data_IF_376080995119
#
_entry.id   IF_376080995119
#
_cell.length_a   1.000
_cell.length_b   1.000
_cell.length_c   1.000
_cell.angle_alpha   90.00
_cell.angle_beta   90.00
_cell.angle_gamma   90.00
#
_symmetry.space_group_name_H-M   'P 1'
#
loop_
_entity.id
_entity.type
_entity.pdbx_description
1 polymer ?
#
# COMPACT_ATOMS: atom_id res chain seq x y z
N UNK A 1 -91.51 -29.12 11.85
CA UNK A 1 -92.07 -28.29 12.58
C UNK A 1 -90.41 -27.33 12.57
N UNK A 2 -90.88 -25.71 12.13
CA UNK A 2 -89.67 -24.33 12.32
C UNK A 2 -88.94 -24.85 10.67
N UNK A 3 -89.08 -23.70 9.50
CA UNK A 3 -89.45 -23.09 9.22
C UNK A 3 -88.40 -21.93 9.71
N UNK A 4 -87.35 -21.07 9.11
CA UNK A 4 -87.57 -20.72 7.57
C UNK A 4 -86.09 -19.82 7.74
N UNK A 5 -86.05 -19.51 5.95
CA UNK A 5 -85.10 -17.82 5.61
C UNK A 5 -83.79 -18.70 4.59
N UNK A 6 -83.54 -18.74 3.30
CA UNK A 6 -83.80 -17.52 2.33
C UNK A 6 -82.60 -17.13 2.20
N UNK A 7 -82.19 -17.14 0.71
CA UNK A 7 -81.54 -16.20 -0.31
C UNK A 7 -80.19 -16.88 -0.88
N UNK A 8 -80.08 -17.47 -2.23
CA UNK A 8 -80.32 -16.77 -3.29
C UNK A 8 -78.87 -16.48 -4.42
N UNK A 9 -78.72 -17.11 -4.95
CA UNK A 9 -77.79 -17.29 -6.04
C UNK A 9 -76.68 -16.30 -6.47
N UNK A 10 -75.76 -16.21 -6.92
CA UNK A 10 -74.74 -16.16 -8.32
C UNK A 10 -73.60 -16.47 -8.32
N UNK A 11 -73.01 -17.21 -9.04
CA UNK A 11 -71.74 -16.96 -9.74
C UNK A 11 -71.69 -15.28 -10.48
N UNK A 12 -70.40 -14.63 -10.56
CA UNK A 12 -70.11 -14.38 -11.57
C UNK A 12 -68.01 -14.57 -11.94
N UNK A 13 -68.08 -14.72 -13.05
CA UNK A 13 -66.94 -14.91 -13.59
C UNK A 13 -66.17 -13.50 -13.02
N UNK A 14 -64.71 -13.28 -12.74
CA UNK A 14 -63.92 -12.47 -13.04
C UNK A 14 -62.35 -13.25 -13.23
N UNK A 15 -61.73 -13.38 -14.01
CA UNK A 15 -60.53 -14.20 -14.76
C UNK A 15 -59.95 -12.95 -15.51
N UNK A 16 -59.76 -11.75 -14.95
CA UNK A 16 -59.35 -10.37 -15.97
C UNK A 16 -58.54 -9.39 -15.24
N UNK A 17 -58.69 -9.64 -14.00
CA UNK A 17 -57.36 -8.47 -12.64
C UNK A 17 -56.52 -9.17 -12.33
N UNK A 18 -56.42 -10.12 -12.27
CA UNK A 18 -55.24 -10.64 -11.54
C UNK A 18 -53.72 -11.10 -12.08
N UNK A 19 -54.22 -11.59 -13.21
CA UNK A 19 -53.07 -11.42 -14.49
C UNK A 19 -52.69 -10.24 -15.31
N UNK A 20 -53.22 -9.21 -14.92
CA UNK A 20 -52.50 -7.82 -15.14
C UNK A 20 -51.66 -7.22 -14.40
N UNK A 21 -52.03 -7.59 -13.04
CA UNK A 21 -50.89 -6.69 -11.84
C UNK A 21 -49.69 -7.95 -11.78
N UNK A 22 -50.36 -9.12 -12.01
CA UNK A 22 -48.94 -10.08 -12.18
C UNK A 22 -47.89 -9.89 -13.20
N UNK A 23 -48.64 -9.09 -14.69
CA UNK A 23 -47.64 -8.84 -15.35
C UNK A 23 -46.87 -7.70 -15.11
N UNK A 24 -47.75 -6.41 -14.57
CA UNK A 24 -46.93 -5.45 -14.49
C UNK A 24 -46.01 -5.75 -13.48
N UNK A 25 -46.17 -6.12 -12.24
CA UNK A 25 -44.90 -6.82 -11.06
C UNK A 25 -43.96 -7.31 -11.77
N UNK A 26 -44.12 -8.27 -12.81
CA UNK A 26 -43.33 -8.81 -13.47
C UNK A 26 -42.08 -7.84 -14.58
N UNK A 27 -43.31 -7.26 -15.16
CA UNK A 27 -42.48 -6.21 -16.10
C UNK A 27 -41.66 -4.89 -15.07
N UNK A 28 -41.90 -4.84 -14.05
CA UNK A 28 -41.67 -4.12 -13.06
C UNK A 28 -39.76 -4.80 -12.45
N UNK A 29 -39.98 -5.63 -12.17
CA UNK A 29 -38.65 -6.67 -11.78
C UNK A 29 -38.17 -6.84 -13.17
N UNK A 30 -38.26 -7.22 -13.81
CA UNK A 30 -37.28 -6.85 -15.21
C UNK A 30 -36.73 -5.75 -15.99
N UNK A 31 -37.77 -4.34 -15.44
CA UNK A 31 -37.38 -3.46 -15.62
C UNK A 31 -35.87 -2.89 -14.92
N UNK A 32 -36.33 -3.47 -13.46
CA UNK A 32 -35.45 -3.18 -12.17
C UNK A 32 -33.96 -4.10 -12.82
N UNK A 33 -34.07 -5.61 -13.07
CA UNK A 33 -33.16 -5.91 -13.33
C UNK A 33 -32.54 -5.72 -14.49
N UNK A 34 -33.17 -4.82 -15.68
CA UNK A 34 -32.03 -4.36 -16.70
C UNK A 34 -31.30 -3.39 -16.23
N UNK A 35 -32.25 -2.51 -15.65
CA UNK A 35 -31.20 -1.21 -14.72
C UNK A 35 -30.39 -1.44 -13.91
N UNK A 36 -30.32 -3.25 -13.22
CA UNK A 36 -29.39 -3.22 -12.07
C UNK A 36 -28.37 -3.95 -13.44
N UNK A 37 -28.47 -4.46 -14.66
CA UNK A 37 -27.38 -5.14 -15.31
C UNK A 37 -26.66 -3.71 -16.24
N UNK A 38 -27.07 -3.00 -16.27
CA UNK A 38 -26.55 -1.97 -17.04
C UNK A 38 -25.25 -0.98 -15.89
N UNK A 39 -25.33 -1.61 -14.55
CA UNK A 39 -24.62 -1.33 -13.93
C UNK A 39 -22.95 -1.76 -13.46
N UNK A 40 -22.99 -3.24 -14.54
CA UNK A 40 -21.98 -3.95 -14.42
C UNK A 40 -21.60 -3.71 -15.61
N UNK A 41 -21.76 -3.28 -16.73
CA UNK A 41 -21.40 -2.99 -18.50
C UNK A 41 -20.62 -2.27 -18.38
N UNK A 42 -20.37 -0.80 -17.89
CA UNK A 42 -19.76 0.24 -17.63
C UNK A 42 -18.59 0.06 -16.71
N UNK A 43 -18.47 -0.62 -15.90
CA UNK A 43 -17.26 -0.94 -15.04
C UNK A 43 -16.71 -2.04 -15.98
N UNK A 44 -16.88 -2.86 -16.73
CA UNK A 44 -16.17 -3.72 -18.12
C UNK A 44 -15.27 -2.89 -19.05
N UNK A 45 -16.00 -1.50 -19.05
CA UNK A 45 -15.64 -0.71 -20.30
C UNK A 45 -14.40 -0.12 -19.63
N UNK A 46 -14.60 0.30 -18.72
CA UNK A 46 -13.10 1.14 -17.75
C UNK A 46 -12.38 0.39 -17.73
N UNK A 47 -12.27 -0.95 -17.02
CA UNK A 47 -10.91 -1.78 -17.44
C UNK A 47 -10.61 -1.97 -19.17
N UNK A 48 -11.03 -1.87 -20.14
CA UNK A 48 -10.30 -1.87 -21.47
C UNK A 48 -9.26 -0.84 -21.53
N UNK A 49 -9.45 0.06 -20.43
CA UNK A 49 -7.96 1.43 -20.66
C UNK A 49 -7.56 1.91 -19.93
N UNK A 50 -6.64 1.59 -19.38
CA UNK A 50 -5.14 2.28 -18.58
C UNK A 50 -5.74 3.65 -18.20
N UNK A 51 -6.15 4.01 -17.22
CA UNK A 51 -6.82 5.50 -17.28
C UNK A 51 -5.48 6.39 -17.55
N UNK A 52 -5.67 7.36 -18.24
CA UNK A 52 -4.81 8.92 -18.22
C UNK A 52 -3.96 9.19 -17.23
N UNK A 53 -4.67 8.93 -16.34
CA UNK A 53 -3.86 9.37 -14.93
C UNK A 53 -2.87 8.35 -14.66
N UNK A 54 -3.20 6.84 -14.77
CA UNK A 54 -1.95 5.74 -14.92
C UNK A 54 -1.34 5.97 -15.73
N UNK A 55 -1.42 6.09 -16.60
CA UNK A 55 -0.30 6.13 -17.62
C UNK A 55 0.45 7.71 -17.81
N UNK A 56 0.12 8.87 -17.11
CA UNK A 56 0.99 9.36 -16.71
C UNK A 56 2.29 9.13 -15.63
N UNK A 57 1.47 8.37 -14.62
CA UNK A 57 2.31 7.94 -13.02
C UNK A 57 3.13 7.35 -13.85
N UNK A 58 3.02 6.19 -15.04
CA UNK A 58 3.62 5.22 -15.32
C UNK A 58 4.75 5.72 -16.58
N UNK A 59 4.59 7.19 -16.92
CA UNK A 59 5.90 7.93 -17.65
C UNK A 59 6.87 8.42 -16.38
N UNK A 60 6.12 9.23 -15.91
CA UNK A 60 6.74 9.57 -14.25
C UNK A 60 7.68 8.70 -13.37
N UNK A 61 7.26 7.45 -13.18
CA UNK A 61 8.09 6.20 -12.64
C UNK A 61 8.95 6.05 -13.67
N UNK A 62 8.76 5.66 -15.09
CA UNK A 62 9.70 5.46 -15.60
C UNK A 62 10.82 6.48 -15.49
N UNK A 63 11.07 7.59 -15.68
CA UNK A 63 11.49 8.95 -15.87
C UNK A 63 12.67 8.70 -14.40
N UNK A 64 11.61 8.96 -13.26
CA UNK A 64 12.30 8.60 -12.05
C UNK A 64 13.13 7.21 -11.96
N UNK A 65 12.64 6.22 -12.60
CA UNK A 65 13.43 5.13 -12.18
C UNK A 65 15.10 5.42 -13.28
N UNK A 66 14.95 6.13 -14.44
CA UNK A 66 15.73 6.24 -15.17
C UNK A 66 17.17 7.17 -14.97
N UNK A 67 16.66 8.24 -13.99
CA UNK A 67 16.98 9.50 -13.23
C UNK A 67 17.98 8.83 -11.88
N UNK A 68 17.47 7.63 -11.55
CA UNK A 68 17.90 6.91 -10.16
C UNK A 68 19.00 5.99 -10.06
N UNK A 69 18.70 4.99 -11.21
CA UNK A 69 19.82 3.82 -12.17
C UNK A 69 20.79 4.51 -12.66
N UNK A 70 22.25 3.61 -12.18
CA UNK A 70 22.98 4.00 -12.75
C UNK A 70 24.06 3.22 -14.38
N UNK A 71 23.22 3.55 -15.55
CA UNK A 71 23.61 2.60 -16.43
C UNK A 71 24.89 2.65 -16.82
N UNK A 72 25.57 3.04 -16.31
CA UNK A 72 27.14 2.85 -16.62
C UNK A 72 28.33 1.40 -15.79
N UNK A 73 26.96 1.18 -14.94
CA UNK A 73 27.00 0.00 -13.90
C UNK A 73 26.13 -1.21 -14.74
N UNK A 74 27.18 -2.24 -14.64
CA UNK A 74 26.35 -3.39 -15.03
C UNK A 74 25.64 -4.22 -14.11
N UNK A 75 24.01 -4.86 -14.33
CA UNK A 75 23.37 -5.03 -13.58
C UNK A 75 23.84 -6.52 -13.07
N UNK A 76 24.50 -7.24 -13.96
CA UNK A 76 24.90 -8.63 -13.32
C UNK A 76 26.39 -9.05 -12.85
N UNK A 77 27.09 -7.37 -12.87
CA UNK A 77 28.32 -7.61 -11.83
C UNK A 77 28.02 -7.16 -10.73
N UNK A 78 27.22 -5.86 -10.70
CA UNK A 78 26.95 -5.44 -8.98
C UNK A 78 25.40 -4.83 -9.60
N UNK A 79 24.28 -5.55 -9.06
CA UNK A 79 23.22 -5.10 -9.28
C UNK A 79 22.64 -3.53 -8.01
N UNK A 80 23.21 -3.71 -7.03
CA UNK A 80 23.78 -2.32 -5.93
C UNK A 80 24.47 -1.26 -6.41
N UNK A 81 25.34 -1.57 -7.34
CA UNK A 81 25.74 -0.46 -7.60
C UNK A 81 25.06 -0.43 -9.02
N UNK A 82 24.71 -0.74 -9.55
CA UNK A 82 23.38 -0.08 -10.73
C UNK A 82 22.06 0.36 -10.16
N UNK A 83 22.04 0.06 -9.25
CA UNK A 83 20.38 0.56 -8.80
C UNK A 83 19.96 1.44 -7.45
N UNK A 84 21.71 1.93 -7.03
CA UNK A 84 22.05 2.42 -6.06
C UNK A 84 22.83 3.44 -5.49
N UNK A 85 23.58 4.02 -6.81
CA UNK A 85 25.01 4.72 -7.03
C UNK A 85 24.36 5.85 -6.47
N UNK A 86 23.37 6.93 -6.97
CA UNK A 86 22.91 8.11 -6.89
C UNK A 86 22.42 8.21 -5.50
N UNK A 87 22.18 7.43 -5.08
CA UNK A 87 21.14 7.67 -3.19
C UNK A 87 19.77 8.35 -3.53
N UNK A 88 19.25 7.98 -4.80
CA UNK A 88 18.00 8.62 -4.80
C UNK A 88 16.51 7.49 -4.62
N UNK A 89 16.64 6.35 -3.25
CA UNK A 89 15.25 6.23 -3.92
C UNK A 89 14.43 6.20 -3.57
N UNK A 90 13.68 5.64 -4.52
CA UNK A 90 12.04 6.12 -5.12
C UNK A 90 10.91 6.06 -4.36
N UNK A 91 11.25 4.77 -3.50
CA UNK A 91 10.35 4.59 -2.28
C UNK A 91 11.13 3.86 -1.19
N UNK A 92 10.30 4.05 0.06
CA UNK A 92 10.03 3.32 1.12
C UNK A 92 9.12 2.53 0.89
N UNK A 93 8.83 1.58 2.51
CA UNK A 93 7.52 0.67 2.59
C UNK A 93 6.84 1.43 3.57
N UNK A 94 7.80 2.03 4.55
CA UNK A 94 6.95 3.20 5.83
C UNK A 94 6.74 4.09 5.12
N UNK A 95 6.40 4.66 3.80
CA UNK A 95 5.78 5.84 3.48
C UNK A 95 6.93 6.89 2.88
N UNK A 96 7.69 7.50 1.89
CA UNK A 96 8.34 8.46 1.91
C UNK A 96 7.77 9.71 2.18
N UNK A 97 9.18 10.52 2.56
CA UNK A 97 8.56 12.42 3.07
C UNK A 97 8.24 12.52 1.49
N UNK A 98 6.83 12.65 1.46
CA UNK A 98 6.30 13.40 0.34
C UNK A 98 7.51 14.36 -0.64
N UNK A 99 6.97 14.60 -2.07
CA UNK A 99 7.76 15.66 -2.42
C UNK A 99 6.97 16.81 -2.19
N UNK A 100 7.93 18.24 -2.07
CA UNK A 100 7.87 19.10 -1.88
C UNK A 100 6.66 20.08 -2.03
N UNK A 101 5.94 19.76 -3.38
CA UNK A 101 5.05 20.38 -4.32
C UNK A 101 3.99 19.37 -3.78
N UNK A 102 3.85 18.14 -2.97
CA UNK A 102 3.04 17.42 -2.27
C UNK A 102 2.83 18.10 -1.18
N UNK A 103 3.48 18.51 -0.09
CA UNK A 103 3.82 18.57 1.42
C UNK A 103 3.19 20.24 1.09
N UNK A 104 3.13 21.03 0.33
CA UNK A 104 2.83 22.26 0.07
C UNK A 104 1.16 22.28 -0.07
N UNK A 105 0.53 21.09 -1.07
CA UNK A 105 -0.74 21.10 -1.25
C UNK A 105 -1.21 20.27 -0.37
N UNK A 106 -0.80 19.07 0.42
CA UNK A 106 -1.30 18.77 1.15
C UNK A 106 -1.47 19.59 2.52
N UNK A 107 -0.49 20.69 3.09
CA UNK A 107 -0.96 21.60 4.19
C UNK A 107 -1.65 22.51 3.44
N UNK A 108 -1.51 22.90 2.80
CA UNK A 108 -2.51 23.84 1.99
C UNK A 108 -4.14 23.43 2.11
N UNK A 109 -4.65 22.51 1.70
CA UNK A 109 -5.78 21.94 2.55
C UNK A 109 -5.53 21.35 3.97
N UNK A 110 -5.03 20.85 4.42
CA UNK A 110 -5.52 20.98 6.17
C UNK A 110 -5.63 22.30 6.58
N UNK A 111 -5.11 23.92 5.84
CA UNK A 111 -5.05 24.69 6.23
C UNK A 111 -6.71 25.50 5.95
N UNK A 112 -6.56 24.93 4.93
CA UNK A 112 -8.63 25.46 4.08
C UNK A 112 -9.55 24.30 4.75
N UNK A 113 -9.19 23.15 5.52
CA UNK A 113 -9.83 22.22 6.16
C UNK A 113 -10.95 23.13 7.28
N UNK A 114 -12.60 22.79 7.26
CA UNK A 114 -13.15 23.50 7.97
C UNK A 114 -13.08 23.09 9.08
N UNK A 115 -12.73 21.62 9.20
CA UNK A 115 -13.02 20.76 10.53
C UNK A 115 -11.86 22.17 11.99
N UNK A 116 -11.94 22.36 12.85
CA UNK A 116 -11.49 23.01 13.75
C UNK A 116 -11.20 21.91 14.54
N UNK A 117 -9.81 21.83 15.08
CA UNK A 117 -9.12 21.25 16.09
C UNK A 117 -7.75 21.54 16.29
N UNK A 118 -7.36 21.61 17.56
CA UNK A 118 -6.34 22.66 18.48
C UNK A 118 -4.98 21.96 17.66
N UNK A 119 -4.74 21.49 17.30
CA UNK A 119 -3.24 20.01 17.07
C UNK A 119 -3.38 20.99 15.25
N UNK A 120 -4.26 21.53 14.47
CA UNK A 120 -3.89 22.59 13.41
C UNK A 120 -3.61 23.75 14.03
N UNK A 121 -3.78 24.23 14.75
CA UNK A 121 -3.56 25.22 15.21
C UNK A 121 -1.96 25.52 15.81
N UNK A 122 -1.33 24.53 15.99
CA UNK A 122 -0.41 23.88 17.02
C UNK A 122 0.53 23.57 16.26
N UNK A 123 0.57 23.32 14.97
CA UNK A 123 0.74 22.73 13.76
C UNK A 123 1.16 24.26 12.89
N UNK A 124 0.22 24.89 12.89
CA UNK A 124 -0.07 26.40 12.19
C UNK A 124 1.70 27.14 13.04
N UNK A 125 1.47 27.39 14.75
CA UNK A 125 2.63 28.09 15.40
C UNK A 125 3.79 27.60 14.86
N UNK A 126 3.94 26.28 14.83
CA UNK A 126 5.42 25.33 14.67
C UNK A 126 5.72 26.14 13.11
N UNK A 127 4.79 26.21 12.31
CA UNK A 127 5.40 26.20 10.92
C UNK A 127 5.49 27.74 10.73
N UNK A 128 5.04 28.50 11.26
CA UNK A 128 4.98 30.42 11.48
C UNK A 128 6.53 30.08 12.19
N UNK A 129 6.45 29.37 12.95
CA UNK A 129 7.85 29.70 13.92
C UNK A 129 9.36 29.12 13.52
N UNK A 130 9.25 28.00 12.78
CA UNK A 130 10.07 27.60 11.55
C UNK A 130 10.37 28.68 10.74
N UNK A 131 9.38 29.28 10.04
CA UNK A 131 9.47 29.94 8.84
C UNK A 131 10.37 31.31 9.12
N UNK A 132 10.54 31.42 10.52
CA UNK A 132 11.25 32.86 11.33
C UNK A 132 12.63 32.48 11.01
N UNK A 133 13.17 31.17 11.22
CA UNK A 133 14.62 30.83 11.08
C UNK A 133 15.03 29.35 10.08
N UNK A 134 14.49 29.03 9.37
CA UNK A 134 14.72 28.32 8.48
C UNK A 134 14.53 28.24 7.13
N UNK A 135 14.77 27.80 5.89
CA UNK A 135 14.40 28.13 4.83
C UNK A 135 12.79 27.51 4.43
N UNK A 136 11.99 27.69 3.49
CA UNK A 136 10.71 27.40 3.40
C UNK A 136 10.67 25.83 3.41
N UNK A 137 11.48 25.34 2.27
CA UNK A 137 11.45 23.73 2.31
C UNK A 137 11.79 22.99 3.42
N UNK A 138 12.62 23.38 4.23
CA UNK A 138 12.63 22.82 5.08
C UNK A 138 11.47 22.90 6.68
N UNK A 139 10.77 24.24 6.62
CA UNK A 139 9.85 24.55 7.58
C UNK A 139 8.27 23.21 6.73
N UNK A 140 8.71 22.94 5.74
CA UNK A 140 7.97 21.91 4.95
C UNK A 140 8.37 20.45 5.74
N UNK A 141 9.34 20.19 5.10
CA UNK A 141 9.78 19.10 5.75
C UNK A 141 9.78 18.58 7.12
N UNK A 142 9.93 19.41 8.20
CA UNK A 142 9.55 19.43 9.54
C UNK A 142 8.45 19.53 9.89
N UNK A 143 7.72 20.20 9.23
CA UNK A 143 6.34 20.67 9.99
C UNK A 143 5.52 19.23 9.40
N UNK A 144 5.38 18.60 8.78
CA UNK A 144 5.47 17.26 8.16
C UNK A 144 6.22 16.19 8.85
N UNK A 145 7.49 16.01 9.75
CA UNK A 145 7.96 15.43 10.53
C UNK A 145 7.32 15.36 11.39
N UNK A 146 7.16 16.10 12.28
CA UNK A 146 6.71 16.58 13.67
C UNK A 146 4.91 16.14 13.67
N UNK A 147 4.44 17.31 12.46
CA UNK A 147 2.59 16.18 12.53
C UNK A 147 2.07 15.37 11.42
N UNK A 148 3.16 14.56 10.98
CA UNK A 148 2.75 13.61 10.43
C UNK A 148 1.37 12.98 10.50
N UNK A 149 0.57 12.71 11.83
CA UNK A 149 -0.98 12.16 11.54
C UNK A 149 -1.73 13.16 11.25
N UNK A 150 -1.29 14.57 10.94
CA UNK A 150 -2.49 15.17 10.72
C UNK A 150 -2.79 15.39 9.21
N UNK A 151 -1.52 14.80 8.33
CA UNK A 151 -1.07 15.04 6.84
C UNK A 151 -1.87 13.37 6.70
N UNK A 152 -1.66 12.51 7.58
CA UNK A 152 -2.52 11.13 7.34
C UNK A 152 -4.04 11.32 7.53
N UNK A 153 -4.25 12.48 8.25
CA UNK A 153 -5.79 12.75 8.55
C UNK A 153 -6.40 13.43 7.11
N UNK A 154 -5.60 14.59 7.10
CA UNK A 154 -6.35 15.18 5.14
C UNK A 154 -5.93 14.19 4.35
N UNK A 155 -5.50 13.37 4.28
CA UNK A 155 -5.07 12.04 3.06
C UNK A 155 -6.23 11.20 3.41
N UNK A 156 -6.27 10.67 4.51
CA UNK A 156 -7.56 9.74 4.66
C UNK A 156 -8.35 10.46 4.03
N UNK A 157 -9.03 11.70 4.30
CA UNK A 157 -10.50 12.22 3.92
C UNK A 157 -10.65 12.66 2.63
N UNK A 158 -9.28 13.12 2.15
CA UNK A 158 -9.33 13.23 0.54
C UNK A 158 -9.25 12.66 -0.13
N UNK A 159 -8.25 11.71 -0.39
CA UNK A 159 -7.47 10.79 -1.39
C UNK A 159 -7.64 9.51 -0.81
N UNK A 160 -8.43 9.10 0.25
CA UNK A 160 -8.15 7.24 0.74
C UNK A 160 -9.72 6.96 0.50
N UNK A 161 -10.69 7.10 -0.56
CA UNK A 161 -11.87 6.56 -0.27
C UNK A 161 -11.98 4.97 -0.19
N UNK A 162 -13.29 4.36 0.01
CA UNK A 162 -13.85 3.55 -0.29
C UNK A 162 -14.02 3.09 -1.63
N UNK A 163 -13.96 3.56 -2.74
CA UNK A 163 -14.23 3.76 -3.91
C UNK A 163 -13.07 4.09 -4.84
N UNK A 164 -11.70 4.37 -3.97
CA UNK A 164 -10.56 4.83 -4.49
C UNK A 164 -9.50 3.48 -5.60
N UNK A 165 -9.30 3.40 -6.64
CA UNK A 165 -8.69 2.33 -6.89
C UNK A 165 -7.64 1.72 -6.53
N UNK A 166 -7.06 2.55 -5.74
CA UNK A 166 -5.84 2.30 -5.23
C UNK A 166 -5.90 2.00 -3.64
N UNK A 167 -6.98 2.12 -2.52
CA UNK A 167 -7.82 1.62 -1.47
C UNK A 167 -8.28 -0.26 -1.96
N UNK A 168 -8.85 0.38 -3.13
CA UNK A 168 -9.11 -1.17 -3.61
C UNK A 168 -7.84 -2.31 -3.76
N UNK A 169 -7.30 -1.94 -4.68
CA UNK A 169 -5.64 -2.70 -4.65
C UNK A 169 -5.36 -2.87 -3.71
N UNK A 170 -5.15 -2.51 -2.81
CA UNK A 170 -4.08 -2.35 -1.16
C UNK A 170 -5.09 -3.21 -0.74
N UNK A 171 -6.67 -3.10 -0.31
CA UNK A 171 -7.14 -4.18 0.39
C UNK A 171 -7.26 -5.61 -0.75
N UNK A 172 -7.56 -5.61 -1.53
CA UNK A 172 -7.29 -6.36 -2.31
C UNK A 172 -5.97 -7.53 -2.10
N UNK A 173 -4.81 -6.92 -2.37
CA UNK A 173 -3.62 -7.30 -1.82
C UNK A 173 -3.18 -7.94 -0.50
N UNK A 174 -3.54 -7.63 0.50
CA UNK A 174 -3.93 -7.78 1.82
C UNK A 174 -4.60 -8.91 1.92
N UNK A 175 -6.04 -9.03 1.20
CA UNK A 175 -6.47 -10.24 1.29
C UNK A 175 -5.61 -11.35 0.74
N UNK A 176 -5.61 -10.65 -0.03
CA UNK A 176 -4.66 -12.16 -1.09
C UNK A 176 -3.69 -12.76 -0.80
N UNK A 177 -2.84 -11.55 0.33
CA UNK A 177 -1.52 -11.98 0.79
C UNK A 177 -2.74 -12.76 2.52
N UNK A 178 -3.09 -12.18 2.87
CA UNK A 178 -3.68 -13.03 4.23
C UNK A 178 -4.20 -14.77 3.86
N UNK A 179 -5.00 -14.86 2.77
CA UNK A 179 -5.26 -15.97 2.63
C UNK A 179 -4.10 -17.07 1.92
N UNK A 180 -3.12 -16.73 1.35
CA UNK A 180 -2.23 -17.61 0.83
C UNK A 180 -1.35 -17.81 1.84
N UNK A 181 -1.09 -16.55 2.89
CA UNK A 181 -0.52 -16.56 4.71
C UNK A 181 -1.27 -18.00 5.28
N UNK A 182 -2.70 -17.91 5.12
CA UNK A 182 -3.76 -19.20 5.90
C UNK A 182 -2.56 -20.72 5.85
N UNK A 183 -2.35 -20.86 4.71
CA UNK A 183 -1.64 -21.89 3.97
C UNK A 183 0.13 -22.41 4.65
N UNK A 184 0.38 -21.34 4.74
CA UNK A 184 1.78 -21.46 5.55
C UNK A 184 1.73 -22.23 7.05
N UNK A 185 2.80 -23.21 7.20
CA UNK A 185 2.54 -23.87 8.05
C UNK A 185 2.41 -22.67 9.76
N UNK A 186 1.92 -23.03 11.04
CA UNK A 186 1.01 -22.54 11.96
C UNK A 186 1.10 -20.86 11.56
N UNK A 187 0.79 -20.59 10.83
CA UNK A 187 -0.17 -19.39 10.86
C UNK A 187 -1.23 -19.03 11.27
N UNK A 188 -2.58 -20.45 10.73
CA UNK A 188 -3.60 -20.05 11.80
C UNK A 188 -3.48 -20.25 13.57
N UNK A 189 -1.71 -20.26 14.03
CA UNK A 189 -1.84 -20.63 15.39
C UNK A 189 -1.63 -19.07 15.94
N UNK A 190 -0.93 -18.46 14.73
CA UNK A 190 0.00 -17.31 15.20
C UNK A 190 -0.45 -15.94 15.18
N UNK A 191 0.11 -15.09 16.67
CA UNK A 191 -0.50 -14.04 17.22
C UNK A 191 -0.60 -12.86 16.23
N UNK A 192 -0.09 -12.77 15.11
CA UNK A 192 0.39 -11.73 13.87
C UNK A 192 -0.54 -11.96 13.35
N UNK A 193 -1.33 -13.41 12.78
CA UNK A 193 -3.00 -12.80 12.30
C UNK A 193 -3.65 -12.27 12.73
N UNK A 194 -4.08 -12.17 13.89
CA UNK A 194 -4.88 -11.34 14.80
C UNK A 194 -4.43 -9.81 14.54
N UNK A 195 -3.27 -9.56 15.04
CA UNK A 195 -2.78 -8.03 14.18
C UNK A 195 -2.95 -7.70 12.68
N UNK A 196 -2.34 -8.63 11.61
CA UNK A 196 -2.83 -8.54 10.00
C UNK A 196 -4.50 -8.11 10.00
N UNK A 197 -5.62 -8.86 10.79
CA UNK A 197 -6.84 -9.00 10.80
C UNK A 197 -7.15 -8.08 10.89
N UNK A 198 -7.00 -7.32 12.28
CA UNK A 198 -7.13 -5.93 12.26
C UNK A 198 -6.56 -4.78 11.85
N UNK A 199 -5.43 -4.78 11.43
CA UNK A 199 -4.82 -3.81 10.03
C UNK A 199 -5.94 -3.86 9.11
N UNK A 200 -6.70 -4.82 8.53
CA UNK A 200 -7.33 -4.94 7.40
C UNK A 200 -8.31 -4.42 7.88
N UNK A 201 -9.46 -4.64 8.87
CA UNK A 201 -10.53 -3.73 9.33
C UNK A 201 -10.42 -2.26 9.39
N UNK A 202 -8.79 -2.62 9.95
CA UNK A 202 -8.90 -0.64 10.43
C UNK A 202 -8.72 0.08 8.96
N UNK A 203 -8.16 -0.50 8.31
CA UNK A 203 -7.92 0.01 6.88
C UNK A 203 -9.19 0.10 6.04
N UNK A 204 -10.07 -0.91 6.01
CA UNK A 204 -10.94 -0.83 5.46
C UNK A 204 -12.09 0.19 5.24
N UNK A 205 -12.07 0.97 6.53
CA UNK A 205 -12.98 2.64 7.11
C UNK A 205 -11.43 3.61 7.15
N UNK A 206 -11.00 3.74 6.41
CA UNK A 206 -9.42 4.54 6.54
C UNK A 206 -9.94 5.78 7.45
N UNK A 207 -11.43 6.45 6.92
CA UNK A 207 -11.67 8.12 7.42
C UNK A 207 -12.13 7.49 9.01
N UNK A 208 -11.87 6.51 9.54
CA UNK A 208 -12.60 6.30 10.77
C UNK A 208 -11.10 6.60 12.37
N UNK A 209 -10.16 6.31 10.83
CA UNK A 209 -8.84 6.32 12.13
C UNK A 209 -7.79 7.61 12.37
N UNK A 210 -8.30 8.49 11.70
CA UNK A 210 -7.86 9.62 11.95
C UNK A 210 -8.91 10.47 12.37
N UNK A 211 -9.47 10.65 13.65
CA UNK A 211 -10.50 11.36 14.06
C UNK A 211 -10.17 13.05 14.57
N UNK A 212 -10.71 14.41 14.20
CA UNK A 212 -9.88 15.46 15.00
C UNK A 212 -10.23 15.36 16.07
N UNK A 213 -11.23 14.83 16.95
CA UNK A 213 -10.66 14.78 18.43
C UNK A 213 -9.84 14.04 19.31
N UNK A 214 -9.02 12.33 18.24
CA UNK A 214 -8.38 12.21 18.67
C UNK A 214 -6.64 12.59 18.62
N UNK A 215 -6.45 13.22 17.54
CA UNK A 215 -5.61 14.42 17.34
C UNK A 215 -5.26 15.39 18.19
N UNK A 216 -6.85 15.88 18.87
CA UNK A 216 -6.51 17.21 19.47
C UNK A 216 -5.82 16.50 20.39
N UNK A 217 -6.81 15.26 21.28
CA UNK A 217 -6.03 14.53 22.60
C UNK A 217 -4.81 14.18 22.37
N UNK A 218 -4.11 13.86 20.89
CA UNK A 218 -2.72 13.60 20.82
C UNK A 218 -1.93 14.97 21.51
N UNK A 219 -2.51 16.08 20.47
CA UNK A 219 -1.37 17.24 21.00
C UNK A 219 -1.87 17.68 22.22
N UNK A 220 -3.03 17.69 22.64
CA UNK A 220 -3.11 18.49 23.88
C UNK A 220 -1.85 18.62 24.79
N UNK A 221 -0.54 17.56 25.29
CA UNK A 221 -0.01 18.33 26.43
C UNK A 221 0.78 19.35 25.46
N UNK A 222 0.92 18.94 24.07
CA UNK A 222 2.13 20.43 23.52
C UNK A 222 1.78 21.63 23.95
N UNK A 223 2.23 22.58 23.80
CA UNK A 223 2.49 23.99 24.25
C UNK A 223 3.56 24.45 23.52
N UNK A 224 2.79 25.28 22.25
CA UNK A 224 3.39 25.45 21.23
C UNK A 224 3.57 27.12 21.42
N UNK A 225 4.73 27.84 20.81
CA UNK A 225 4.98 29.24 20.73
C UNK A 225 5.49 29.95 19.47
N UNK A 226 4.91 30.77 18.89
CA UNK A 226 4.56 31.14 17.57
C UNK A 226 6.34 32.45 17.18
N UNK A 227 6.22 32.09 18.77
CA UNK A 227 7.86 33.39 18.59
C UNK A 227 9.02 32.15 18.58
N UNK A 228 9.01 31.14 19.05
CA UNK A 228 10.20 30.24 19.76
C UNK A 228 10.17 28.77 18.98
N UNK A 229 11.12 28.93 17.77
CA UNK A 229 11.22 27.50 17.45
C UNK A 229 11.98 26.69 18.42
N UNK A 230 13.30 26.98 18.75
CA UNK A 230 13.73 25.95 19.55
C UNK A 230 13.15 25.76 20.52
N UNK A 231 12.54 26.12 21.47
CA UNK A 231 11.54 25.78 22.39
C UNK A 231 10.37 24.71 21.72
N UNK A 232 9.60 24.89 20.54
CA UNK A 232 8.99 24.38 20.06
C UNK A 232 9.57 22.95 19.41
N UNK A 233 10.66 22.55 18.64
CA UNK A 233 11.16 21.59 18.30
C UNK A 233 11.97 20.59 19.61
N UNK A 234 12.16 21.34 21.05
CA UNK A 234 12.30 20.52 22.08
C UNK A 234 11.15 20.12 22.85
N UNK A 235 9.73 20.62 22.66
CA UNK A 235 9.30 20.16 23.02
C UNK A 235 7.77 19.05 22.03
N UNK A 236 8.31 19.10 21.22
CA UNK A 236 8.28 18.23 19.79
C UNK A 236 8.70 16.80 19.42
N UNK A 237 10.06 17.19 20.13
CA UNK A 237 11.46 15.78 20.44
C UNK A 237 10.48 15.03 21.41
N UNK A 238 9.93 15.44 22.94
CA UNK A 238 9.97 15.38 24.13
C UNK A 238 8.55 14.77 24.02
N UNK A 239 8.01 14.94 23.18
CA UNK A 239 6.33 14.58 22.75
C UNK A 239 6.61 13.12 22.11
N UNK A 240 7.43 13.03 21.20
CA UNK A 240 7.72 11.86 20.18
C UNK A 240 7.95 10.91 21.12
N UNK A 241 9.06 11.06 21.62
CA UNK A 241 9.55 9.74 22.63
C UNK A 241 8.97 9.81 23.73
N UNK A 242 7.77 9.94 24.15
CA UNK A 242 7.46 9.88 25.50
C UNK A 242 5.90 9.92 25.50
N UNK A 243 5.02 10.49 24.65
CA UNK A 243 3.49 10.59 24.64
C UNK A 243 3.13 10.29 23.31
N UNK A 244 3.88 10.41 22.24
CA UNK A 244 3.27 10.06 20.67
C UNK A 244 2.89 8.52 20.72
N UNK A 245 1.65 8.27 20.39
CA UNK A 245 0.69 7.23 19.96
C UNK A 245 1.47 6.87 18.48
N UNK A 246 2.02 7.39 17.60
CA UNK A 246 2.23 7.60 16.35
C UNK A 246 3.53 7.06 16.47
N UNK A 247 4.58 6.98 17.16
CA UNK A 247 6.07 6.58 17.12
C UNK A 247 6.09 4.99 16.91
N UNK A 248 5.33 4.24 17.71
CA UNK A 248 5.65 2.85 17.88
C UNK A 248 4.05 2.28 17.53
N UNK A 249 3.91 0.63 17.05
CA UNK A 249 2.92 -0.06 17.18
C UNK A 249 1.76 0.41 16.11
N UNK A 250 0.54 0.07 16.19
CA UNK A 250 -0.45 -0.16 15.09
C UNK A 250 -0.63 1.10 14.54
N UNK A 251 -0.48 2.33 15.51
CA UNK A 251 -1.00 3.75 14.86
C UNK A 251 0.14 3.89 14.32
N UNK A 252 1.50 3.63 14.25
CA UNK A 252 2.43 4.20 13.56
C UNK A 252 2.07 3.08 11.49
N UNK A 253 2.03 1.92 12.05
CA UNK A 253 1.56 1.17 11.04
C UNK A 253 0.50 1.59 10.04
N UNK A 254 -0.61 2.47 10.80
CA UNK A 254 -1.27 3.08 9.89
C UNK A 254 -1.06 4.29 9.13
N UNK A 255 -0.10 5.29 10.14
CA UNK A 255 0.25 6.50 9.30
C UNK A 255 1.17 5.99 8.06
N UNK A 256 1.91 5.32 8.25
CA UNK A 256 3.30 4.65 7.17
C UNK A 256 2.08 4.27 6.08
N UNK A 257 1.10 3.59 6.04
CA UNK A 257 0.57 2.49 5.20
C UNK A 257 -0.91 4.01 4.39
N UNK A 258 -0.92 4.68 5.32
CA UNK A 258 -1.98 5.39 4.65
C UNK A 258 -1.07 6.52 3.47
N UNK A 259 0.05 7.26 4.02
CA UNK A 259 1.41 7.83 3.14
C UNK A 259 1.28 6.92 2.18
N UNK A 260 2.04 5.99 2.47
CA UNK A 260 1.99 4.53 1.28
C UNK A 260 1.14 5.09 -0.16
N UNK A 261 -0.52 4.83 0.56
CA UNK A 261 -1.66 4.59 -0.27
C UNK A 261 -1.48 6.14 -1.18
N UNK A 262 -1.33 7.20 -0.53
CA UNK A 262 -1.05 9.07 -1.31
C UNK A 262 -0.05 8.52 -2.26
N UNK A 263 0.85 7.90 -2.52
CA UNK A 263 2.08 7.63 -2.74
C UNK A 263 1.80 6.91 -3.76
N UNK A 264 1.06 6.00 -3.68
CA UNK A 264 1.05 4.97 -4.96
C UNK A 264 -0.08 5.04 -5.43
N UNK A 265 -0.78 6.42 -5.84
CA UNK A 265 -1.82 6.73 -6.35
C UNK A 265 -1.72 6.43 -7.69
N UNK A 266 -2.34 5.61 -8.51
CA UNK A 266 -2.78 5.45 -9.69
C UNK A 266 -1.18 4.06 -10.35
N UNK A 267 -0.21 3.93 -9.28
CA UNK A 267 0.89 3.03 -9.56
C UNK A 267 0.70 1.64 -10.55
N UNK A 268 1.60 1.07 -10.80
CA UNK A 268 1.29 0.09 -11.93
C UNK A 268 1.56 -1.26 -10.37
N UNK A 269 0.93 -3.11 -11.13
CA UNK A 269 1.27 -3.58 -10.07
C UNK A 269 2.61 -4.08 -9.79
N UNK A 270 3.56 -3.55 -10.63
CA UNK A 270 5.20 -3.80 -10.82
C UNK A 270 5.76 -3.34 -9.34
N UNK A 271 4.99 -1.98 -9.22
CA UNK A 271 5.20 -0.95 -8.20
C UNK A 271 4.48 -1.81 -6.29
N UNK A 272 2.74 -2.02 -6.80
CA UNK A 272 2.64 -2.90 -5.53
C UNK A 272 2.88 -3.98 -4.99
N UNK A 273 3.76 -4.90 -5.92
CA UNK A 273 4.48 -6.00 -5.29
C UNK A 273 5.88 -6.11 -5.05
N UNK A 274 6.68 -5.67 -5.33
CA UNK A 274 8.05 -5.09 -4.54
C UNK A 274 8.07 -4.51 -4.09
N UNK A 275 7.08 -3.86 -3.36
CA UNK A 275 7.13 -3.00 -1.86
C UNK A 275 6.28 -3.38 -1.40
N UNK A 276 5.01 -3.28 -1.36
CA UNK A 276 3.53 -3.85 0.05
C UNK A 276 3.73 -5.18 -0.04
N UNK A 277 3.74 -6.10 -1.06
CA UNK A 277 3.90 -7.33 -1.08
C UNK A 277 4.73 -7.73 -0.45
N UNK A 278 5.87 -7.65 -1.11
CA UNK A 278 7.08 -8.35 -0.18
C UNK A 278 7.15 -7.79 1.65
N UNK A 279 6.79 -6.46 1.54
CA UNK A 279 6.83 -6.24 3.08
C UNK A 279 5.75 -7.07 3.91
N UNK A 280 4.87 -7.27 3.38
CA UNK A 280 3.73 -8.16 3.86
C UNK A 280 4.61 -9.74 4.44
N UNK A 281 4.87 -10.39 3.26
CA UNK A 281 5.86 -11.52 3.37
C UNK A 281 6.68 -11.05 4.22
N UNK A 282 7.86 -10.31 4.78
CA UNK A 282 8.77 -10.37 5.54
C UNK A 282 8.81 -9.76 7.03
N UNK A 283 7.72 -9.55 6.88
CA UNK A 283 6.69 -9.19 8.44
C UNK A 283 6.33 -10.76 8.66
N UNK A 284 5.67 -11.08 7.79
CA UNK A 284 4.95 -12.52 8.47
C UNK A 284 6.31 -13.29 8.92
N UNK A 285 7.52 -13.81 7.97
CA UNK A 285 8.44 -14.87 8.05
C UNK A 285 9.18 -13.81 9.31
N UNK A 286 9.95 -12.44 9.39
CA UNK A 286 10.04 -11.84 10.53
C UNK A 286 9.67 -12.33 11.87
N UNK A 287 8.61 -12.68 11.80
CA UNK A 287 8.26 -12.81 13.04
C UNK A 287 8.56 -14.64 13.78
N UNK A 288 7.63 -15.40 12.18
CA UNK A 288 7.74 -16.60 12.16
C UNK A 288 9.00 -17.66 12.09
N UNK A 289 9.89 -16.83 11.18
CA UNK A 289 11.43 -17.59 11.36
C UNK A 289 12.29 -17.85 12.29
N UNK A 290 12.23 -16.25 13.24
CA UNK A 290 12.63 -15.76 14.55
C UNK A 290 11.96 -17.05 15.75
N UNK A 291 11.16 -17.28 15.79
CA UNK A 291 10.59 -18.19 16.65
C UNK A 291 10.86 -19.57 16.66
N UNK A 292 11.48 -20.23 15.26
CA UNK A 292 11.99 -21.40 15.07
C UNK A 292 13.15 -21.91 15.77
N UNK A 293 13.47 -22.57 16.13
CA UNK A 293 14.74 -23.24 16.86
C UNK A 293 15.82 -23.29 15.85
N UNK A 294 16.78 -22.08 16.66
CA UNK A 294 17.91 -21.94 16.00
C UNK A 294 18.96 -23.04 14.81
N UNK A 295 18.99 -24.09 15.61
CA UNK A 295 19.88 -25.11 14.58
C UNK A 295 18.91 -25.08 13.34
N UNK A 296 17.59 -25.17 13.10
CA UNK A 296 16.99 -25.49 11.77
C UNK A 296 17.03 -24.19 10.78
N UNK A 297 17.32 -22.89 11.37
CA UNK A 297 17.63 -21.74 10.45
C UNK A 297 19.04 -21.77 10.23
N UNK A 298 19.94 -22.42 10.99
CA UNK A 298 21.59 -22.43 10.78
C UNK A 298 21.35 -23.36 9.48
N UNK A 299 20.65 -24.84 9.29
CA UNK A 299 20.78 -25.91 8.61
C UNK A 299 20.31 -25.15 7.20
N UNK A 300 19.25 -24.19 7.35
CA UNK A 300 18.86 -23.57 5.91
C UNK A 300 19.85 -22.36 5.94
N UNK A 301 20.39 -21.82 6.43
CA UNK A 301 21.50 -21.29 5.69
C UNK A 301 22.61 -21.55 5.85
N UNK A 302 23.14 -22.46 5.66
CA UNK A 302 24.50 -23.59 5.51
C UNK A 302 24.03 -23.49 3.84
N UNK A 303 23.19 -23.79 3.32
CA UNK A 303 22.54 -24.37 1.98
C UNK A 303 22.38 -23.66 1.40
N UNK A 304 22.74 -21.99 2.07
CA UNK A 304 22.73 -20.81 1.11
C UNK A 304 24.39 -20.35 0.74
N UNK A 305 24.79 -20.85 1.29
CA UNK A 305 26.47 -20.57 1.52
C UNK A 305 26.87 -19.11 1.50
N UNK A 306 26.52 -18.56 2.24
CA UNK A 306 26.60 -17.35 2.28
C UNK A 306 28.19 -16.72 3.01
N UNK A 307 28.44 -15.34 2.82
CA UNK A 307 29.76 -15.38 2.54
C UNK A 307 30.37 -15.64 4.67
N UNK A 308 31.30 -15.99 4.70
CA UNK A 308 31.71 -16.10 5.99
C UNK A 308 31.78 -15.04 6.87
N UNK A 309 31.83 -13.80 6.86
CA UNK A 309 31.35 -12.65 7.26
C UNK A 309 29.46 -12.17 8.00
N UNK A 310 28.69 -13.22 7.68
CA UNK A 310 27.97 -13.90 7.68
C UNK A 310 27.50 -14.44 8.57
N UNK A 311 28.20 -15.32 8.78
CA UNK A 311 28.32 -17.06 9.56
C UNK A 311 28.55 -16.24 10.61
N UNK A 312 29.67 -15.13 11.14
CA UNK A 312 29.55 -14.44 12.29
C UNK A 312 28.75 -13.93 12.42
N UNK A 313 27.52 -13.85 12.13
CA UNK A 313 26.09 -12.92 12.62
C UNK A 313 24.77 -13.78 12.53
N UNK A 314 24.37 -14.49 13.66
CA UNK A 314 23.15 -15.31 13.55
C UNK A 314 22.16 -14.56 12.81
N UNK A 315 21.74 -13.14 13.50
CA UNK A 315 20.94 -12.06 13.00
C UNK A 315 21.18 -12.11 11.36
N UNK A 316 22.44 -12.40 10.84
CA UNK A 316 22.25 -11.88 9.30
C UNK A 316 21.75 -13.08 8.66
N UNK A 317 22.20 -14.90 9.51
CA UNK A 317 21.43 -16.00 8.58
C UNK A 317 19.72 -15.80 8.67
N UNK A 318 19.36 -15.30 9.58
CA UNK A 318 17.81 -15.61 9.98
C UNK A 318 16.86 -14.50 8.94
N UNK A 319 17.82 -13.24 8.76
CA UNK A 319 17.44 -12.45 7.62
C UNK A 319 17.91 -12.96 6.52
N UNK A 320 18.66 -13.22 5.68
CA UNK A 320 18.90 -14.13 4.83
C UNK A 320 17.55 -15.09 4.46
N UNK A 321 17.64 -15.68 5.32
CA UNK A 321 16.00 -16.62 5.11
C UNK A 321 15.09 -16.07 4.85
N UNK A 322 14.92 -14.76 5.96
CA UNK A 322 13.06 -14.55 5.94
C UNK A 322 13.07 -13.63 4.34
N UNK A 323 14.86 -13.02 3.65
CA UNK A 323 14.09 -11.82 2.54
C UNK A 323 14.10 -13.10 1.67
N UNK A 324 15.17 -13.65 1.25
CA UNK A 324 15.12 -14.96 0.10
C UNK A 324 13.29 -15.75 0.45
N UNK A 325 12.81 -15.67 1.41
CA UNK A 325 11.13 -16.48 1.30
C UNK A 325 10.38 -15.54 1.04
N UNK A 326 10.58 -13.88 1.44
CA UNK A 326 9.52 -13.09 1.13
C UNK A 326 9.92 -12.23 -0.28
N UNK A 327 11.42 -12.81 -0.88
CA UNK A 327 11.13 -12.67 -2.23
C UNK A 327 10.42 -13.30 -3.02
N UNK A 328 10.75 -14.81 -2.99
CA UNK A 328 9.90 -16.17 -3.56
C UNK A 328 8.66 -15.70 -3.49
N UNK A 329 7.92 -15.63 -2.57
CA UNK A 329 6.63 -15.58 -2.80
C UNK A 329 5.45 -14.57 -2.83
N UNK A 330 6.74 -13.19 -2.92
CA UNK A 330 6.13 -12.05 -3.49
C UNK A 330 6.07 -12.35 -5.34
N UNK A 331 7.10 -12.21 -5.58
CA UNK A 331 7.90 -12.89 -6.79
C UNK A 331 6.59 -14.16 -7.97
N UNK A 332 6.26 -14.93 -6.90
CA UNK A 332 5.37 -16.14 -7.12
C UNK A 332 3.84 -15.36 -7.23
N UNK A 333 3.42 -14.82 -6.45
CA UNK A 333 2.20 -13.39 -6.32
C UNK A 333 2.24 -12.63 -7.33
N UNK A 334 3.45 -12.05 -8.06
CA UNK A 334 3.60 -11.21 -8.99
C UNK A 334 2.82 -12.10 -10.34
N UNK A 335 4.03 -12.92 -10.54
CA UNK A 335 3.82 -13.75 -11.93
C UNK A 335 2.69 -14.65 -11.67
N UNK A 336 1.63 -14.70 -11.10
CA UNK A 336 0.28 -14.96 -10.82
C UNK A 336 -0.36 -14.09 -11.53
N UNK A 337 -0.23 -13.00 -11.25
CA UNK A 337 -0.99 -11.76 -11.15
C UNK A 337 -1.48 -11.65 -12.97
N UNK A 338 0.21 -11.87 -13.37
CA UNK A 338 0.00 -11.80 -15.31
C UNK A 338 -0.20 -12.91 -15.34
N UNK A 339 -0.66 -13.72 -15.02
CA UNK A 339 -0.56 -15.10 -16.31
C UNK A 339 -1.49 -14.60 -16.97
N UNK A 340 -2.09 -15.00 -18.22
CA UNK A 340 -2.95 -14.54 -18.63
C UNK A 340 -4.04 -15.85 -18.62
N UNK A 341 -4.00 -16.87 -18.44
CA UNK A 341 -4.90 -17.96 -17.77
C UNK A 341 -5.78 -17.52 -16.55
N UNK A 342 -5.01 -16.62 -15.73
CA UNK A 342 -5.54 -16.50 -14.32
C UNK A 342 -6.79 -14.88 -14.30
N UNK A 343 -5.66 -14.46 -15.43
CA UNK A 343 -6.88 -12.50 -15.83
C UNK A 343 -6.76 -12.84 -16.79
N UNK A 344 -7.31 -12.81 -18.05
CA UNK A 344 -7.25 -12.11 -19.43
C UNK A 344 -7.27 -10.36 -19.17
N UNK A 345 -7.75 -9.76 -18.21
CA UNK A 345 -7.78 -8.29 -18.22
C UNK A 345 -6.48 -7.79 -17.60
N UNK A 346 -6.06 -8.48 -16.37
CA UNK A 346 -4.42 -8.08 -15.74
C UNK A 346 -3.15 -8.12 -16.70
N UNK A 347 -3.59 -9.43 -17.89
CA UNK A 347 -2.34 -9.73 -19.24
C UNK A 347 -2.40 -8.35 -19.75
N UNK A 348 -3.78 -7.68 -19.73
CA UNK A 348 -4.05 -7.38 -21.15
C UNK A 348 -3.19 -5.35 -20.39
N UNK A 349 -3.67 -5.27 -19.41
CA UNK A 349 -3.00 -4.55 -18.54
C UNK A 349 -1.90 -4.15 -18.61
N UNK A 350 -0.66 -5.48 -17.87
CA UNK A 350 0.43 -5.51 -18.33
C UNK A 350 0.97 -5.65 -19.89
N UNK A 351 0.25 -5.93 -20.45
CA UNK A 351 1.07 -5.75 -21.79
C UNK A 351 0.89 -4.72 -22.40
N UNK A 352 0.01 -3.60 -22.22
CA UNK A 352 -0.27 -2.30 -22.42
C UNK A 352 0.38 -1.37 -22.18
N UNK A 353 0.84 -1.84 -20.59
CA UNK A 353 1.93 -1.04 -20.04
C UNK A 353 3.27 -1.43 -20.27
N UNK A 354 3.64 -2.66 -20.50
CA UNK A 354 5.27 -2.69 -21.39
C UNK A 354 5.27 -2.17 -22.26
N UNK A 355 4.29 -1.85 -23.61
CA UNK A 355 4.33 -1.13 -24.95
C UNK A 355 4.47 0.39 -24.46
N UNK A 356 4.03 1.05 -23.68
CA UNK A 356 4.73 2.61 -22.97
C UNK A 356 5.99 2.45 -21.95
N UNK A 357 6.56 1.04 -21.48
CA UNK A 357 7.36 1.28 -20.66
C UNK A 357 8.97 1.17 -21.54
N UNK A 358 8.66 0.17 -22.60
CA UNK A 358 9.66 0.11 -24.24
C UNK A 358 10.54 1.07 -24.78
N UNK A 359 9.80 2.55 -23.97
CA UNK A 359 10.10 3.94 -25.17
C UNK A 359 11.38 4.28 -24.05
N UNK A 360 11.42 3.48 -22.74
CA UNK A 360 12.31 4.05 -21.66
C UNK A 360 13.42 2.66 -21.61
N UNK A 361 13.49 2.17 -22.11
CA UNK A 361 14.20 0.47 -22.16
C UNK A 361 13.72 -0.17 -20.67
N UNK A 362 12.70 -0.19 -20.33
CA UNK A 362 11.87 -0.43 -19.30
C UNK A 362 11.04 -1.35 -19.44
N UNK A 363 10.80 -2.40 -18.79
CA UNK A 363 9.04 -3.31 -18.49
C UNK A 363 8.72 -3.51 -17.42
N UNK A 364 7.79 -3.94 -17.47
CA UNK A 364 7.62 -4.33 -15.90
C UNK A 364 8.09 -5.11 -14.77
N UNK A 365 8.38 -6.47 -15.35
CA UNK A 365 9.65 -6.80 -14.68
C UNK A 365 10.82 -6.21 -14.25
N UNK A 366 11.10 -5.71 -14.97
CA UNK A 366 12.39 -4.54 -14.70
C UNK A 366 12.39 -3.42 -13.53
N UNK A 367 10.79 -2.87 -14.01
CA UNK A 367 10.51 -2.10 -12.63
C UNK A 367 10.19 -2.45 -11.12
N UNK A 368 9.97 -4.28 -11.39
CA UNK A 368 9.64 -4.97 -10.04
C UNK A 368 11.28 -5.36 -10.05
N UNK A 369 12.01 -5.78 -9.92
CA UNK A 369 13.54 -5.26 -9.39
C UNK A 369 14.23 -4.89 -9.09
N UNK A 370 13.80 -3.45 -9.69
CA UNK A 370 14.27 -2.25 -9.41
C UNK A 370 14.16 -1.48 -7.98
N UNK A 371 12.95 -1.94 -8.24
CA UNK A 371 11.65 -1.25 -7.07
C UNK A 371 12.39 -2.45 -5.73
N UNK A 372 12.37 -3.68 -6.04
CA UNK A 372 12.35 -4.50 -4.83
C UNK A 372 14.12 -4.27 -4.21
N UNK A 373 14.94 -4.06 -5.36
CA UNK A 373 16.35 -3.47 -4.55
C UNK A 373 16.81 -2.11 -3.96
N UNK A 374 15.89 -1.27 -4.54
CA UNK A 374 15.94 0.15 -4.14
C UNK A 374 15.43 0.23 -2.32
N UNK A 375 14.80 -0.75 -2.11
CA UNK A 375 14.45 -0.73 -0.70
C UNK A 375 15.76 -1.02 -0.06
N UNK A 376 16.56 -1.56 -0.42
CA UNK A 376 17.70 -2.08 0.20
C UNK A 376 19.17 -1.51 0.54
N UNK A 377 19.01 -0.20 -0.06
CA UNK A 377 20.38 1.06 -0.99
C UNK A 377 21.20 1.31 0.72
N UNK A 378 20.48 1.52 1.51
CA UNK A 378 20.96 2.01 2.66
C UNK A 378 21.36 1.14 3.73
N UNK A 379 21.61 -0.06 3.53
CA UNK A 379 22.23 -1.19 4.42
C UNK A 379 23.89 -1.42 3.48
N UNK A 380 23.93 -0.94 2.36
CA UNK A 380 25.35 -0.97 2.07
C UNK A 380 25.21 -2.17 0.82
N UNK A 381 26.36 -2.53 0.03
CA UNK A 381 26.61 -3.22 -1.17
C UNK A 381 26.88 -4.54 -0.46
N UNK A 382 27.50 -5.07 0.45
CA UNK A 382 27.94 -6.50 1.17
C UNK A 382 26.38 -7.00 1.55
N UNK A 383 25.77 -6.21 1.94
CA UNK A 383 24.58 -6.87 3.13
C UNK A 383 23.81 -7.46 1.62
N UNK A 384 23.22 -5.98 0.91
CA UNK A 384 22.17 -6.18 -0.06
C UNK A 384 22.81 -7.07 -0.41
N UNK A 385 23.71 -7.25 -1.65
CA UNK A 385 24.50 -8.37 -3.03
C UNK A 385 24.16 -9.79 -2.10
N UNK A 386 24.30 -10.01 -0.76
CA UNK A 386 24.91 -11.48 0.01
C UNK A 386 23.38 -11.65 0.65
N UNK A 387 22.49 -10.84 1.20
CA UNK A 387 21.31 -11.65 1.88
C UNK A 387 19.92 -11.34 1.42
N UNK A 388 19.82 -9.21 0.81
CA UNK A 388 19.03 -9.08 0.55
C UNK A 388 18.28 -9.36 -1.07
N UNK A 389 19.60 -9.33 -1.73
CA UNK A 389 19.23 -9.76 -3.33
C UNK A 389 19.63 -11.50 -3.95
N UNK A 390 19.55 -12.35 -2.62
CA UNK A 390 19.46 -13.79 -2.74
C UNK A 390 18.81 -14.01 -3.52
N UNK A 391 17.28 -14.26 -3.21
CA UNK A 391 16.21 -14.19 -3.61
C UNK A 391 16.25 -14.28 -5.42
N UNK A 392 16.68 -13.11 -5.59
CA UNK A 392 16.77 -12.24 -6.76
C UNK A 392 17.86 -12.98 -8.00
N UNK A 393 19.24 -13.08 -7.11
CA UNK A 393 19.76 -13.84 -7.62
C UNK A 393 19.70 -14.89 -8.62
N UNK A 394 19.06 -15.93 -7.34
CA UNK A 394 18.57 -16.99 -7.67
C UNK A 394 17.46 -17.07 -8.65
N UNK A 395 16.83 -16.11 -9.15
CA UNK A 395 15.39 -15.82 -9.95
C UNK A 395 15.72 -15.80 -11.75
N UNK A 396 15.30 -16.98 -12.47
CA UNK A 396 15.31 -17.02 -13.96
C UNK A 396 14.91 -15.56 -14.62
N UNK A 397 13.90 -15.27 -14.58
CA UNK A 397 13.67 -14.18 -15.01
C UNK A 397 14.25 -12.91 -14.67
N UNK A 398 14.87 -12.64 -13.17
CA UNK A 398 15.86 -11.60 -13.30
C UNK A 398 16.77 -11.49 -14.54
N UNK A 399 17.75 -12.99 -14.65
CA UNK A 399 18.72 -12.98 -15.61
C UNK A 399 18.31 -12.87 -16.67
N UNK A 400 16.92 -12.97 -17.01
CA UNK A 400 16.60 -13.29 -18.79
C UNK A 400 16.59 -11.70 -18.80
N UNK A 401 15.59 -10.96 -17.36
CA UNK A 401 15.57 -9.27 -17.45
C UNK A 401 17.14 -8.66 -18.16
N UNK A 402 17.60 -8.56 -17.40
CA UNK A 402 18.67 -8.06 -17.33
C UNK A 402 19.99 -8.45 -18.39
N UNK A 403 19.79 -9.73 -18.84
CA UNK A 403 20.74 -10.13 -19.59
C UNK A 403 21.59 -11.00 -19.41
N UNK A 404 21.50 -11.56 -17.78
CA UNK A 404 22.41 -11.91 -17.26
C UNK A 404 23.05 -12.99 -17.55
N UNK A 405 24.30 -13.67 -18.03
CA UNK A 405 24.41 -15.14 -18.64
C UNK A 405 24.95 -16.24 -17.78
#
# INVERSE_FOLDING_TARGET
MFALDKNIHQRPHHSGRCQLYALKILLCAFLVTLQCLRVQCDDLRAYKYISKARERELETLALRINASVNPERMPCESFYDYVCSYNKPLFTILGHQPEFTDLMKLLTELQQDTEKFDAKDKMMDFFISCNSKKMLEDCYRETFEYFKPLFGYIISKNYVGANAPEHQTFLHLLESFLYKAAQTHNFMHHPIRHRLLTLREKFRLPQIYFRPHDLSAEYAPLLMYRESYKHNVRNLELHRRHNSTFELGVERTMLEWTLYLYQSRNMPMSYYYPTLNVHLWMTLYNTTERDREPKRVHELAECLKLPPYVHVLDEARVLAVIYLKAFQNAWIDYSNWIKPDISSVNNEIYNSENRKLQRFGLDNKKIFFILYAQNFCEFGKELAENIFYLGMKQNRDFADSFQCV
#
